data_IF_540844169520
#
_entry.id   IF_540844169520
#
_cell.length_a   1.000
_cell.length_b   1.000
_cell.length_c   1.000
_cell.angle_alpha   90.00
_cell.angle_beta   90.00
_cell.angle_gamma   90.00
#
_symmetry.space_group_name_H-M   'P 1'
#
loop_
_entity.id
_entity.type
_entity.pdbx_description
1 polymer ?
#
# COMPACT_ATOMS: atom_id res chain seq x y z
N UNK A 1 19.75 8.27 19.32
CA UNK A 1 18.73 8.01 18.40
C UNK A 1 19.14 8.15 17.18
N UNK A 2 19.46 8.24 16.34
CA UNK A 2 19.94 8.99 14.66
C UNK A 2 18.38 8.59 13.49
N UNK A 3 18.46 9.35 13.00
CA UNK A 3 17.17 9.22 11.35
C UNK A 3 17.34 7.83 10.74
N UNK A 4 18.58 7.63 10.83
CA UNK A 4 18.91 6.31 9.96
C UNK A 4 18.58 4.96 11.07
N UNK A 5 18.48 5.26 12.48
CA UNK A 5 18.06 3.87 13.08
C UNK A 5 16.75 4.15 12.98
N UNK A 6 15.85 5.30 13.37
CA UNK A 6 14.39 5.24 12.78
C UNK A 6 13.90 4.49 11.56
N UNK A 7 14.33 4.43 10.53
CA UNK A 7 14.32 3.71 9.25
C UNK A 7 14.58 2.73 9.38
N UNK A 8 15.80 1.99 10.08
CA UNK A 8 15.91 0.81 10.37
C UNK A 8 15.16 0.22 10.94
N UNK A 9 14.56 0.73 12.36
CA UNK A 9 13.31 0.51 13.03
C UNK A 9 12.45 0.08 12.21
N UNK A 10 11.58 1.43 11.43
CA UNK A 10 10.59 1.11 11.13
C UNK A 10 10.28 -0.16 9.43
N UNK A 11 11.32 -0.29 8.88
CA UNK A 11 11.72 -1.40 8.17
C UNK A 11 11.45 -2.89 8.66
N UNK A 12 12.19 -2.50 9.85
CA UNK A 12 12.03 -4.16 10.42
C UNK A 12 10.45 -4.54 11.27
N UNK A 13 10.07 -3.25 11.31
CA UNK A 13 8.58 -3.36 12.02
C UNK A 13 7.43 -3.84 11.03
N UNK A 14 7.83 -3.24 9.92
CA UNK A 14 7.17 -3.08 8.42
C UNK A 14 7.17 -4.75 7.92
N UNK A 15 8.13 -5.30 7.94
CA UNK A 15 9.10 -6.88 7.49
C UNK A 15 8.76 -7.72 8.56
N UNK A 16 8.53 -7.68 9.79
CA UNK A 16 8.69 -8.50 10.44
C UNK A 16 9.26 -9.49 10.66
N UNK A 17 11.21 -9.07 10.04
CA UNK A 17 12.47 -9.90 9.61
C UNK A 17 13.24 -9.12 9.74
N UNK A 18 13.90 -9.51 9.83
CA UNK A 18 15.52 -8.53 9.78
C UNK A 18 16.17 -8.64 9.05
N UNK A 19 15.77 -9.95 8.33
CA UNK A 19 16.72 -10.64 7.14
C UNK A 19 16.05 -9.90 6.07
N UNK A 20 14.48 -9.58 5.96
CA UNK A 20 14.05 -8.90 4.51
C UNK A 20 14.59 -7.61 4.95
N UNK A 21 14.26 -7.16 5.70
CA UNK A 21 14.89 -5.57 6.17
C UNK A 21 16.08 -5.33 5.93
N UNK A 22 17.02 -6.22 6.19
CA UNK A 22 18.45 -6.09 6.06
C UNK A 22 18.03 -6.10 4.38
N UNK A 23 17.58 -6.88 3.33
CA UNK A 23 17.72 -6.56 1.74
C UNK A 23 17.27 -5.79 1.65
N UNK A 24 16.08 -5.28 1.78
CA UNK A 24 15.48 -3.98 1.14
C UNK A 24 15.86 -2.53 1.74
N UNK A 25 17.01 -2.58 2.51
CA UNK A 25 17.66 -1.41 2.76
C UNK A 25 19.03 -1.48 2.32
N UNK A 26 19.52 -2.84 1.66
CA UNK A 26 21.16 -2.72 1.36
C UNK A 26 21.91 -2.63 2.74
N UNK A 27 21.58 -3.08 3.46
CA UNK A 27 22.10 -2.91 4.90
C UNK A 27 22.52 -4.71 5.14
N UNK A 28 23.89 -5.28 5.90
CA UNK A 28 24.10 -6.53 6.62
C UNK A 28 22.87 -6.47 7.39
N UNK A 29 22.69 -7.47 7.57
CA UNK A 29 21.93 -8.50 8.69
C UNK A 29 21.94 -8.07 10.13
N UNK A 30 23.85 -7.98 10.36
CA UNK A 30 24.48 -7.88 11.56
C UNK A 30 24.32 -6.35 11.30
N UNK A 31 24.14 -5.45 10.67
CA UNK A 31 24.42 -3.52 10.62
C UNK A 31 22.91 -3.49 11.36
N UNK A 32 22.13 -4.12 10.43
CA UNK A 32 20.33 -3.37 11.03
C UNK A 32 20.60 -4.39 12.67
N UNK A 33 20.51 -5.58 12.66
CA UNK A 33 20.29 -5.80 14.58
C UNK A 33 21.28 -4.82 15.08
N UNK A 34 22.16 -4.64 15.02
CA UNK A 34 22.97 -3.85 15.86
C UNK A 34 22.37 -2.67 15.98
N UNK A 35 21.81 -1.91 14.98
CA UNK A 35 21.25 -0.95 14.63
C UNK A 35 19.70 -0.61 15.60
N UNK A 36 18.80 -1.92 15.76
CA UNK A 36 17.51 -2.03 16.48
C UNK A 36 18.04 -1.77 17.76
N UNK A 37 18.73 -2.65 17.98
CA UNK A 37 19.44 -3.02 19.24
C UNK A 37 20.03 -2.18 20.22
N UNK A 38 20.96 -0.69 19.65
CA UNK A 38 21.01 0.61 20.47
C UNK A 38 19.99 1.15 20.16
N UNK A 39 18.93 1.15 19.81
CA UNK A 39 17.46 1.75 20.14
C UNK A 39 16.83 1.30 21.62
N UNK A 40 16.75 0.15 21.42
CA UNK A 40 16.50 -0.74 22.31
C UNK A 40 17.35 -0.40 23.78
N UNK A 41 18.54 -0.46 23.93
CA UNK A 41 19.38 -0.21 24.89
C UNK A 41 19.30 1.20 25.17
N UNK A 42 19.19 2.49 23.98
CA UNK A 42 19.05 3.94 24.40
C UNK A 42 17.63 4.44 25.28
N UNK A 43 16.46 3.55 24.64
CA UNK A 43 15.39 3.87 25.22
C UNK A 43 15.02 2.92 26.54
N UNK A 44 15.61 1.96 26.90
CA UNK A 44 15.55 1.00 27.98
C UNK A 44 14.66 -0.04 27.86
N UNK A 45 13.74 -0.17 27.08
CA UNK A 45 12.95 -1.00 26.59
C UNK A 45 12.99 -1.77 25.37
N UNK A 46 12.83 -3.58 24.54
CA UNK A 46 12.33 -4.39 23.92
C UNK A 46 11.46 -3.89 22.71
N UNK A 47 12.06 -3.09 21.99
CA UNK A 47 11.11 -3.01 20.80
C UNK A 47 10.45 -4.08 20.37
N UNK A 48 11.36 -5.33 20.40
CA UNK A 48 10.66 -6.50 19.24
C UNK A 48 10.99 -7.59 20.18
N UNK A 49 10.22 -8.49 19.68
CA UNK A 49 10.59 -10.10 20.98
C UNK A 49 10.63 -10.88 19.31
N UNK A 50 11.55 -11.87 19.57
CA UNK A 50 12.29 -12.71 18.73
C UNK A 50 11.64 -13.72 18.49
N UNK A 51 11.40 -14.75 17.32
CA UNK A 51 10.63 -15.93 17.04
C UNK A 51 11.97 -16.39 16.43
N UNK A 52 11.06 -17.59 16.10
CA UNK A 52 11.89 -18.75 15.34
C UNK A 52 12.47 -18.26 13.98
N UNK A 53 10.83 -17.62 13.22
CA UNK A 53 10.83 -16.98 11.89
C UNK A 53 10.95 -15.81 11.90
N UNK A 54 11.68 -14.79 12.89
CA UNK A 54 11.46 -13.48 12.76
C UNK A 54 11.17 -12.77 14.04
N UNK A 55 10.78 -11.23 13.94
CA UNK A 55 10.28 -10.76 14.65
C UNK A 55 9.06 -9.65 14.91
N UNK A 56 8.59 -9.96 16.19
CA UNK A 56 7.01 -9.05 16.57
C UNK A 56 7.55 -7.78 17.52
N UNK A 57 6.72 -7.31 16.86
CA UNK A 57 6.98 -5.91 17.73
C UNK A 57 6.25 -6.19 19.38
N UNK A 58 7.17 -5.32 20.51
CA UNK A 58 6.12 -5.26 21.30
C UNK A 58 5.51 -4.41 21.71
N UNK A 59 4.32 -4.03 22.49
CA UNK A 59 3.74 -2.83 23.26
C UNK A 59 4.81 -1.75 23.11
N UNK A 60 5.48 -1.76 23.59
CA UNK A 60 6.56 -0.15 23.30
C UNK A 60 7.00 -0.66 22.02
N UNK A 61 6.93 -1.28 21.24
CA UNK A 61 7.64 -1.43 19.58
C UNK A 61 6.71 -0.84 19.02
N UNK A 62 5.56 -1.09 19.42
CA UNK A 62 4.29 -0.34 18.60
C UNK A 62 3.95 1.12 19.13
N UNK A 63 4.25 1.92 20.11
CA UNK A 63 3.80 3.04 20.75
C UNK A 63 5.25 3.57 19.68
N UNK A 64 6.66 2.95 19.96
CA UNK A 64 7.93 3.58 19.38
C UNK A 64 7.50 3.64 17.83
N UNK A 65 7.15 2.99 16.79
CA UNK A 65 6.78 3.11 15.94
C UNK A 65 5.74 4.14 15.16
N UNK A 66 4.33 4.35 16.21
CA UNK A 66 3.99 5.57 15.91
C UNK A 66 4.95 6.61 16.53
N UNK A 67 5.61 7.05 16.97
CA UNK A 67 6.81 8.23 17.15
C UNK A 67 7.46 8.13 16.34
N UNK A 68 8.26 7.14 15.89
CA UNK A 68 8.96 7.56 14.49
C UNK A 68 8.68 7.34 13.39
N UNK A 69 7.27 7.04 13.02
CA UNK A 69 6.42 7.76 12.03
C UNK A 69 6.55 9.26 11.98
N UNK A 70 5.64 9.76 12.91
CA UNK A 70 5.25 11.06 13.34
C UNK A 70 7.24 12.01 13.09
N UNK A 71 8.29 11.59 13.53
CA UNK A 71 9.46 12.49 13.46
C UNK A 71 9.88 12.67 12.17
N UNK A 72 9.71 10.83 11.14
CA UNK A 72 10.19 10.85 10.21
C UNK A 72 9.15 11.88 9.03
N UNK A 73 7.96 11.60 9.46
CA UNK A 73 7.17 12.57 8.35
C UNK A 73 7.58 14.52 8.61
N UNK A 74 7.57 14.65 10.01
CA UNK A 74 8.21 16.19 10.27
C UNK A 74 9.78 16.23 9.81
N UNK A 75 10.35 15.34 9.57
CA UNK A 75 11.94 15.67 9.02
C UNK A 75 11.78 16.03 7.28
N UNK A 76 10.68 14.49 6.92
CA UNK A 76 10.38 15.21 5.57
C UNK A 76 9.74 16.23 5.38
N UNK A 77 8.71 16.83 5.99
CA UNK A 77 8.67 18.28 5.71
C UNK A 77 9.62 18.90 5.78
N UNK A 78 10.11 19.22 7.35
CA UNK A 78 11.40 19.84 7.08
C UNK A 78 12.35 20.35 6.23
N UNK A 79 12.45 19.16 5.16
CA UNK A 79 13.45 18.96 4.47
C UNK A 79 12.58 20.10 2.86
N UNK A 80 11.53 19.64 3.00
CA UNK A 80 10.68 20.03 1.95
C UNK A 80 10.51 21.90 2.11
N UNK A 81 10.02 21.86 3.57
CA UNK A 81 10.25 23.86 3.73
C UNK A 81 11.76 24.24 3.24
N UNK A 82 12.98 23.54 3.72
CA UNK A 82 14.06 24.11 3.13
C UNK A 82 14.54 24.09 1.90
N UNK A 83 13.92 23.53 0.76
CA UNK A 83 13.96 23.51 -0.60
C UNK A 83 13.79 24.91 -1.36
N UNK A 84 13.23 25.58 -0.62
CA UNK A 84 12.62 27.07 -1.09
C UNK A 84 13.48 27.91 -0.63
N UNK A 85 14.40 27.90 -0.04
CA UNK A 85 15.49 28.37 0.56
C UNK A 85 16.90 27.99 -0.11
N UNK A 86 16.87 26.80 -0.68
CA UNK A 86 18.16 26.37 -1.25
C UNK A 86 18.38 27.33 -2.81
N UNK A 87 19.44 28.60 -2.36
CA UNK A 87 19.63 28.96 -3.57
C UNK A 87 20.78 28.49 -4.84
N UNK A 88 20.63 27.01 -4.48
CA UNK A 88 21.18 25.69 -5.73
C UNK A 88 19.67 25.07 -6.14
N UNK A 89 19.55 25.68 -7.18
CA UNK A 89 18.53 24.86 -7.98
C UNK A 89 18.92 23.35 -8.08
N UNK A 90 18.17 22.40 -7.04
CA UNK A 90 18.74 21.15 -7.37
C UNK A 90 18.87 21.17 -8.77
N UNK A 91 20.25 19.96 -9.71
CA UNK A 91 20.53 20.05 -10.88
C UNK A 91 19.70 18.93 -11.74
N UNK A 92 18.52 18.24 -11.19
CA UNK A 92 16.89 17.50 -11.25
C UNK A 92 16.02 17.91 -10.48
N UNK A 93 14.89 18.18 -10.87
CA UNK A 93 13.67 18.56 -10.01
C UNK A 93 13.16 17.06 -9.76
N UNK A 94 13.35 16.76 -8.54
CA UNK A 94 12.91 15.30 -7.84
C UNK A 94 11.40 15.63 -7.41
N UNK A 95 10.67 14.89 -7.97
CA UNK A 95 9.12 14.50 -7.64
C UNK A 95 8.97 13.21 -7.28
N UNK A 96 8.50 12.76 -6.05
CA UNK A 96 8.47 12.25 -5.07
C UNK A 96 7.02 11.62 -4.83
N UNK A 97 6.69 10.19 -5.98
CA UNK A 97 4.93 9.93 -6.19
C UNK A 97 5.00 8.80 -4.90
N UNK A 98 4.32 8.86 -4.25
CA UNK A 98 3.62 7.87 -3.48
C UNK A 98 2.68 7.51 -4.20
N UNK A 99 2.64 5.79 -3.97
CA UNK A 99 1.91 4.85 -4.81
C UNK A 99 1.26 3.65 -4.18
N UNK A 100 -0.04 3.37 -3.97
CA UNK A 100 -0.38 2.11 -3.66
C UNK A 100 0.06 0.81 -4.08
N UNK A 101 0.59 -0.14 -4.11
CA UNK A 101 0.77 -1.36 -4.78
C UNK A 101 0.29 -1.64 -6.01
N UNK A 102 -1.20 -1.99 -5.99
CA UNK A 102 -1.78 -2.44 -6.80
C UNK A 102 -2.64 -1.44 -8.40
N UNK A 103 -2.01 -0.28 -7.67
CA UNK A 103 -1.71 0.98 -8.74
C UNK A 103 -0.45 0.80 -9.27
N UNK A 104 0.40 0.63 -8.55
CA UNK A 104 1.90 0.95 -8.90
C UNK A 104 2.33 -0.45 -9.91
N UNK A 105 1.51 -1.61 -9.99
CA UNK A 105 1.50 -2.31 -10.45
C UNK A 105 0.93 -2.95 -12.02
N UNK A 106 -0.22 -2.12 -11.80
CA UNK A 106 -1.04 -1.54 -12.90
C UNK A 106 -0.49 -0.84 -13.57
N UNK A 107 0.18 0.24 -13.46
CA UNK A 107 0.31 1.42 -14.29
C UNK A 107 1.91 2.00 -13.87
N UNK A 108 2.66 1.84 -12.99
CA UNK A 108 4.24 2.09 -13.02
C UNK A 108 5.09 2.32 -13.86
N UNK A 109 4.61 1.28 -14.70
CA UNK A 109 5.70 1.34 -15.91
C UNK A 109 5.37 2.45 -17.28
N UNK A 110 3.91 2.61 -16.77
CA UNK A 110 3.41 3.78 -18.39
C UNK A 110 3.57 5.30 -17.63
N UNK A 111 3.25 5.17 -16.01
CA UNK A 111 3.48 6.38 -15.29
C UNK A 111 5.31 6.67 -15.57
N UNK A 112 6.63 5.70 -15.36
CA UNK A 112 7.85 5.93 -14.85
C UNK A 112 8.04 6.53 -16.56
N UNK A 113 7.55 5.45 -17.97
CA UNK A 113 7.59 6.11 -19.35
C UNK A 113 7.26 7.14 -19.54
N UNK A 114 6.10 7.75 -19.58
CA UNK A 114 5.11 8.81 -19.70
C UNK A 114 5.82 10.05 -19.11
N UNK A 115 6.06 9.92 -17.54
CA UNK A 115 6.63 10.70 -17.35
C UNK A 115 8.34 11.65 -17.58
N UNK A 116 8.44 10.48 -17.68
CA UNK A 116 10.33 10.66 -17.82
C UNK A 116 10.14 11.10 -19.68
N UNK A 117 9.60 10.62 -20.21
CA UNK A 117 9.35 11.54 -21.44
C UNK A 117 9.32 12.52 -21.58
N UNK A 118 8.16 13.35 -21.25
CA UNK A 118 7.33 14.63 -21.20
C UNK A 118 7.96 15.62 -20.02
N UNK A 119 8.93 14.98 -18.81
CA UNK A 119 9.30 16.01 -17.92
C UNK A 119 11.08 15.44 -17.89
N UNK A 120 11.51 15.24 -19.45
CA UNK A 120 13.38 15.06 -18.98
C UNK A 120 14.24 15.47 -18.39
N UNK A 121 13.83 16.79 -17.41
CA UNK A 121 14.50 17.29 -16.33
C UNK A 121 14.20 17.11 -15.03
N UNK A 122 12.83 16.09 -14.95
CA UNK A 122 12.46 15.81 -13.30
C UNK A 122 12.77 14.35 -13.11
N UNK A 123 13.43 14.15 -11.90
CA UNK A 123 13.47 12.54 -11.70
C UNK A 123 12.58 12.09 -10.91
N UNK A 124 11.57 11.48 -11.01
CA UNK A 124 10.61 10.33 -10.55
C UNK A 124 10.85 9.92 -9.71
N UNK A 125 10.81 9.69 -8.39
CA UNK A 125 10.80 8.89 -7.15
C UNK A 125 9.37 7.93 -6.76
N UNK A 126 9.63 6.86 -7.18
CA UNK A 126 8.20 6.36 -6.72
C UNK A 126 8.58 5.59 -5.57
N UNK A 127 7.35 5.51 -4.59
CA UNK A 127 7.74 4.60 -3.51
C UNK A 127 6.31 3.90 -2.82
N UNK A 128 6.07 3.34 -2.59
CA UNK A 128 5.02 2.46 -1.90
C UNK A 128 4.50 3.16 -0.53
N UNK A 129 3.03 2.99 -0.60
CA UNK A 129 2.61 3.57 0.30
C UNK A 129 1.53 2.94 1.46
N UNK A 130 0.91 3.01 2.20
CA UNK A 130 0.05 2.07 2.76
C UNK A 130 -1.18 2.73 3.28
N UNK A 131 -2.25 2.49 2.46
CA UNK A 131 -3.27 3.80 2.81
C UNK A 131 -4.02 3.81 3.97
N UNK A 132 -3.68 2.84 5.07
CA UNK A 132 -3.54 3.05 6.84
C UNK A 132 -2.81 4.36 6.91
N UNK A 133 -1.71 4.24 7.27
CA UNK A 133 -0.63 5.20 7.25
C UNK A 133 -0.48 6.63 6.09
N UNK A 134 -1.53 6.33 5.08
CA UNK A 134 -1.25 8.09 4.31
C UNK A 134 -1.73 8.94 5.06
N UNK A 135 -3.03 9.27 5.89
CA UNK A 135 -3.01 10.64 6.90
C UNK A 135 -1.83 11.02 7.13
N UNK A 136 -0.42 10.10 7.44
CA UNK A 136 0.67 10.80 8.45
C UNK A 136 1.75 10.97 7.51
N UNK A 137 1.75 10.75 5.89
CA UNK A 137 2.76 10.79 4.93
C UNK A 137 2.26 11.37 4.25
N UNK A 138 0.98 11.60 3.60
CA UNK A 138 0.62 12.26 2.51
C UNK A 138 2.14 13.70 1.94
N UNK A 139 2.43 14.65 3.09
CA UNK A 139 2.80 15.60 2.91
C UNK A 139 4.63 15.29 2.62
N UNK A 140 4.84 13.77 2.90
CA UNK A 140 5.89 13.05 2.50
C UNK A 140 6.72 13.39 1.41
N UNK A 141 5.09 13.27 0.23
CA UNK A 141 5.02 13.17 -1.28
C UNK A 141 4.70 14.20 -1.78
N UNK A 142 5.73 14.35 -3.51
CA UNK A 142 4.85 15.53 -4.13
C UNK A 142 3.24 15.52 -4.43
N UNK A 143 3.49 14.34 -5.13
CA UNK A 143 2.06 13.26 -5.28
C UNK A 143 2.11 12.08 -4.59
N UNK A 144 0.86 11.77 -4.16
CA UNK A 144 0.25 10.39 -3.73
C UNK A 144 -0.73 10.06 -4.54
N UNK A 145 -0.80 8.19 -4.71
CA UNK A 145 -1.97 8.12 -5.80
C UNK A 145 -2.47 6.71 -4.60
N UNK A 146 -3.66 6.80 -4.72
CA UNK A 146 -4.15 5.51 -3.98
C UNK A 146 -5.82 5.00 -4.49
N UNK A 147 -6.11 3.93 -3.85
CA UNK A 147 -7.86 3.23 -4.78
C UNK A 147 -8.02 3.49 -2.97
N UNK A 148 -9.29 4.22 -2.70
CA UNK A 148 -9.71 4.29 -1.68
C UNK A 148 -10.89 3.36 -1.26
N UNK A 149 -11.60 3.11 -0.24
CA UNK A 149 -12.34 2.77 -0.10
C UNK A 149 -13.47 3.69 0.23
N UNK A 150 -14.95 4.02 -0.36
CA UNK A 150 -15.98 5.04 0.12
C UNK A 150 -16.15 5.27 1.80
N UNK A 151 -15.42 4.76 2.57
CA UNK A 151 -15.42 4.62 4.20
C UNK A 151 -13.97 5.57 3.89
N UNK A 152 -13.40 4.94 3.94
CA UNK A 152 -11.73 5.85 3.95
C UNK A 152 -11.38 7.08 3.24
N UNK A 153 -12.11 7.47 2.31
CA UNK A 153 -11.91 8.48 1.33
C UNK A 153 -13.25 9.75 1.97
N UNK A 154 -13.67 9.43 3.00
CA UNK A 154 -14.54 10.44 3.64
C UNK A 154 -13.44 10.58 4.79
N UNK A 155 -12.90 10.05 5.34
CA UNK A 155 -11.84 10.07 6.47
C UNK A 155 -10.57 11.04 5.98
N UNK A 156 -10.01 11.00 4.54
CA UNK A 156 -8.94 11.21 3.92
C UNK A 156 -9.38 12.45 3.13
N UNK A 157 -11.12 13.38 3.31
CA UNK A 157 -11.93 14.32 2.62
C UNK A 157 -10.89 15.79 3.44
N UNK A 158 -10.37 15.29 4.73
CA UNK A 158 -9.89 16.10 5.93
C UNK A 158 -8.44 16.42 5.49
N UNK A 159 -7.52 15.60 4.77
CA UNK A 159 -6.27 16.01 4.34
C UNK A 159 -5.99 16.97 3.05
N UNK A 160 -7.07 17.64 2.34
CA UNK A 160 -6.68 18.54 1.67
C UNK A 160 -6.72 19.93 2.35
N UNK A 161 -5.92 20.63 1.95
CA UNK A 161 -5.35 21.72 2.60
C UNK A 161 -5.25 22.80 1.14
N UNK A 162 -5.07 24.19 1.72
CA UNK A 162 -5.04 25.28 0.71
C UNK A 162 -3.35 24.97 -0.36
N UNK A 163 -2.66 24.13 -0.15
CA UNK A 163 -1.29 23.15 -0.51
C UNK A 163 -1.57 22.08 -1.34
N UNK A 164 -2.54 21.01 -0.52
CA UNK A 164 -2.60 19.58 -0.70
C UNK A 164 -3.95 19.83 -1.30
N UNK A 165 -3.95 19.34 -2.93
CA UNK A 165 -5.41 18.74 -3.35
C UNK A 165 -5.65 17.17 -3.41
N UNK A 166 -7.05 16.97 -3.05
CA UNK A 166 -7.46 15.66 -3.44
C UNK A 166 -8.53 16.05 -4.65
N UNK A 167 -7.73 15.01 -5.77
CA UNK A 167 -8.85 14.52 -6.82
C UNK A 167 -9.24 13.34 -7.56
N UNK A 168 -10.47 13.13 -7.48
CA UNK A 168 -11.16 11.59 -8.04
C UNK A 168 -10.58 11.42 -9.64
N UNK A 169 -9.98 10.24 -9.96
CA UNK A 169 -9.63 9.96 -10.86
C UNK A 169 -10.83 8.89 -11.40
N UNK A 170 -11.17 8.25 -11.10
CA UNK A 170 -12.21 7.22 -11.32
C UNK A 170 -12.67 6.37 -9.84
N UNK A 171 -13.86 5.66 -10.48
CA UNK A 171 -14.40 5.15 -9.15
C UNK A 171 -15.02 3.16 -10.07
N UNK A 172 -14.10 2.26 -9.79
CA UNK A 172 -13.76 1.16 -9.70
C UNK A 172 -14.50 0.30 -9.20
N UNK A 173 -15.67 -0.85 -9.58
CA UNK A 173 -16.16 -2.14 -9.22
C UNK A 173 -15.32 -3.18 -8.39
N UNK A 174 -15.98 -3.20 -7.26
CA UNK A 174 -14.92 -4.31 -6.57
C UNK A 174 -15.01 -5.92 -6.84
N UNK A 175 -14.83 -6.86 -7.59
CA UNK A 175 -15.29 -8.29 -7.53
C UNK A 175 -14.27 -9.33 -6.75
N UNK A 176 -15.82 -9.97 -6.47
CA UNK A 176 -14.51 -11.29 -5.76
C UNK A 176 -14.71 -12.69 -6.21
N UNK A 177 -13.87 -13.33 -6.08
CA UNK A 177 -13.41 -14.85 -6.80
C UNK A 177 -14.09 -15.59 -5.76
N UNK A 178 -14.52 -16.56 -5.50
CA UNK A 178 -15.29 -17.59 -5.04
C UNK A 178 -15.52 -19.08 -6.03
N UNK A 179 -15.00 -19.99 -5.53
CA UNK A 179 -15.12 -21.61 -5.79
C UNK A 179 -16.48 -21.58 -6.82
N UNK A 180 -16.27 -22.51 -7.75
CA UNK A 180 -17.60 -22.89 -8.17
C UNK A 180 -18.83 -23.54 -7.87
N UNK A 181 -18.05 -24.16 -6.95
CA UNK A 181 -18.98 -25.10 -5.96
C UNK A 181 -19.27 -23.95 -4.53
N UNK A 182 -19.17 -23.12 -4.40
CA UNK A 182 -19.16 -22.47 -3.40
C UNK A 182 -20.81 -22.03 -3.21
N UNK A 183 -21.81 -21.96 -1.96
CA UNK A 183 -22.97 -21.45 -1.98
C UNK A 183 -23.00 -19.97 -1.89
N UNK A 184 -22.50 -19.44 -2.31
CA UNK A 184 -22.54 -17.71 -3.16
C UNK A 184 -22.59 -17.71 -4.24
N UNK A 185 -22.62 -18.91 -4.94
CA UNK A 185 -23.24 -19.12 -6.40
C UNK A 185 -24.30 -18.76 -6.86
N UNK A 186 -25.06 -19.13 -5.98
CA UNK A 186 -26.52 -19.00 -5.82
C UNK A 186 -26.95 -17.53 -5.50
N UNK A 187 -26.18 -16.30 -5.95
CA UNK A 187 -26.22 -15.04 -5.46
C UNK A 187 -25.95 -14.26 -7.13
N UNK A 188 -26.95 -13.43 -7.43
CA UNK A 188 -25.76 -12.51 -8.12
C UNK A 188 -25.30 -11.65 -8.42
N UNK A 189 -25.05 -10.69 -6.91
CA UNK A 189 -23.97 -10.03 -6.26
C UNK A 189 -23.92 -10.61 -5.06
N UNK A 190 -22.19 -10.11 -4.24
CA UNK A 190 -22.12 -10.24 -3.10
C UNK A 190 -22.29 -9.28 -1.91
N UNK A 191 -21.98 -8.99 -0.71
CA UNK A 191 -21.66 -8.15 -0.20
C UNK A 191 -20.83 -8.57 0.91
N UNK A 192 -20.23 -7.89 1.50
CA UNK A 192 -18.91 -8.00 2.27
C UNK A 192 -19.75 -8.66 4.01
N UNK A 193 -21.01 -8.42 4.18
CA UNK A 193 -21.34 -8.86 5.11
C UNK A 193 -21.38 -10.57 5.55
N UNK A 194 -22.32 -10.49 4.17
CA UNK A 194 -22.10 -12.20 3.49
C UNK A 194 -20.80 -12.69 3.60
N UNK A 195 -19.45 -12.31 3.57
CA UNK A 195 -18.73 -13.27 3.65
C UNK A 195 -17.59 -13.34 4.92
N UNK A 196 -18.10 -12.40 6.07
CA UNK A 196 -17.67 -12.36 7.29
C UNK A 196 -16.98 -13.32 7.84
N UNK A 197 -17.30 -14.33 7.49
CA UNK A 197 -17.24 -15.96 8.18
C UNK A 197 -16.72 -16.91 7.25
N UNK A 198 -16.20 -16.40 5.63
CA UNK A 198 -15.69 -16.90 5.05
C UNK A 198 -14.04 -16.78 4.98
N UNK A 199 -13.30 -17.49 4.77
CA UNK A 199 -11.77 -17.19 4.80
C UNK A 199 -11.58 -16.19 4.09
N UNK A 200 -10.03 -15.62 3.77
CA UNK A 200 -9.70 -14.65 2.84
C UNK A 200 -8.81 -14.79 2.67
N UNK A 201 -8.02 -14.84 1.29
CA UNK A 201 -7.00 -15.28 1.00
C UNK A 201 -5.92 -14.09 -0.09
N UNK A 202 -4.69 -13.90 0.04
CA UNK A 202 -4.46 -12.85 -0.73
C UNK A 202 -3.02 -13.07 -1.44
N UNK A 203 -2.54 -13.11 -2.55
CA UNK A 203 -0.82 -13.29 -3.04
C UNK A 203 -0.26 -12.27 -1.98
N UNK A 204 0.90 -12.91 -1.28
CA UNK A 204 1.74 -12.09 -0.67
C UNK A 204 2.55 -11.73 -0.99
N UNK A 205 3.25 -11.96 -2.38
CA UNK A 205 4.95 -11.36 -2.85
C UNK A 205 4.19 -10.21 -3.97
N UNK A 206 2.87 -9.95 -4.00
CA UNK A 206 3.06 -8.38 -4.85
C UNK A 206 1.78 -7.81 -4.66
N UNK A 207 2.28 -7.41 -2.96
CA UNK A 207 1.94 -5.93 -2.41
C UNK A 207 0.65 -5.71 -2.84
N UNK A 208 -0.34 -6.17 -3.27
CA UNK A 208 -2.17 -6.09 -3.55
C UNK A 208 -2.27 -6.57 -2.17
N UNK A 209 -2.07 -7.61 -1.57
CA UNK A 209 -2.44 -7.95 -0.42
C UNK A 209 -2.97 -7.11 0.81
N UNK A 210 -2.17 -6.27 1.08
CA UNK A 210 -1.86 -5.01 2.09
C UNK A 210 -3.01 -4.57 2.51
N UNK A 211 -3.51 -3.65 1.06
CA UNK A 211 -4.08 -2.57 0.68
C UNK A 211 -5.67 -3.25 0.77
N UNK A 212 -5.64 -4.82 0.16
CA UNK A 212 -7.28 -5.09 -0.06
C UNK A 212 -7.63 -5.56 1.87
N UNK A 213 -6.69 -6.21 2.55
CA UNK A 213 -7.27 -6.27 4.04
C UNK A 213 -7.68 -4.64 4.46
N UNK A 214 -6.69 -3.55 4.50
CA UNK A 214 -7.09 -2.79 5.39
C UNK A 214 -8.69 -2.22 4.71
N UNK A 215 -8.98 -2.26 3.03
CA UNK A 215 -10.62 -2.22 2.54
C UNK A 215 -11.13 -2.74 3.14
N UNK A 216 -11.43 -4.11 3.55
CA UNK A 216 -12.26 -5.48 4.01
C UNK A 216 -12.13 -5.09 5.41
N UNK A 217 -11.33 -4.89 6.25
CA UNK A 217 -11.32 -4.49 7.46
C UNK A 217 -12.08 -2.92 8.01
N UNK A 218 -12.16 -2.04 7.11
CA UNK A 218 -12.72 -0.91 6.61
C UNK A 218 -14.59 -1.14 6.57
N UNK A 219 -14.77 -2.14 6.03
CA UNK A 219 -16.48 -2.60 6.23
C UNK A 219 -16.36 -3.58 7.24
N UNK A 220 -15.72 -4.19 7.86
CA UNK A 220 -15.89 -4.81 9.01
C UNK A 220 -16.04 -6.81 8.16
N UNK A 221 -15.83 -6.87 7.24
CA UNK A 221 -15.89 -7.57 6.41
C UNK A 221 -14.84 -8.86 6.96
N UNK A 222 -13.43 -8.71 8.14
CA UNK A 222 -12.76 -9.66 8.34
C UNK A 222 -13.02 -9.63 9.55
N UNK A 223 -13.38 -11.11 9.92
CA UNK A 223 -13.39 -12.34 10.95
C UNK A 223 -12.24 -12.27 11.32
N UNK A 224 -11.53 -11.41 12.29
CA UNK A 224 -10.22 -11.84 12.79
C UNK A 224 -9.51 -13.24 13.72
N UNK A 225 -10.68 -13.74 13.74
CA UNK A 225 -10.64 -15.23 14.08
C UNK A 225 -10.30 -16.14 12.83
N UNK A 226 -10.60 -15.78 11.96
CA UNK A 226 -10.50 -16.98 10.82
C UNK A 226 -9.95 -15.68 9.54
N UNK A 227 -8.31 -15.04 10.44
CA UNK A 227 -7.46 -15.10 9.64
C UNK A 227 -6.37 -15.95 9.49
N UNK A 228 -6.36 -16.96 9.05
CA UNK A 228 -5.54 -17.43 7.93
C UNK A 228 -4.98 -16.73 6.61
N UNK A 229 -4.45 -15.94 6.73
CA UNK A 229 -3.32 -15.07 5.96
C UNK A 229 -2.53 -16.69 5.46
N UNK A 230 -2.58 -17.72 4.79
CA UNK A 230 -1.59 -18.69 4.06
C UNK A 230 -0.51 -17.91 3.52
N UNK A 231 0.61 -17.59 3.71
CA UNK A 231 1.56 -16.94 3.07
C UNK A 231 1.95 -17.35 1.63
N UNK A 232 1.10 -17.26 0.85
CA UNK A 232 0.82 -17.25 -0.26
C UNK A 232 2.06 -17.37 -1.33
N UNK A 233 3.12 -17.84 -0.70
CA UNK A 233 4.15 -17.32 -1.64
C UNK A 233 4.52 -18.53 -3.71
N UNK A 234 3.02 -19.09 -3.11
CA UNK A 234 2.78 -19.83 -4.56
C UNK A 234 1.42 -19.24 -4.87
N UNK A 235 1.25 -19.02 -6.36
CA UNK A 235 0.06 -19.15 -7.30
C UNK A 235 -0.91 -19.97 -7.22
N UNK A 236 -0.13 -21.34 -7.18
CA UNK A 236 -0.78 -22.42 -7.25
C UNK A 236 -1.35 -22.76 -5.86
N UNK A 237 -0.77 -22.56 -4.42
CA UNK A 237 -1.52 -22.55 -3.31
C UNK A 237 -2.74 -21.57 -3.24
N UNK A 238 -2.45 -20.46 -3.59
CA UNK A 238 -3.44 -19.76 -3.76
C UNK A 238 -5.01 -19.87 -4.46
N UNK A 239 -4.63 -20.55 -5.50
CA UNK A 239 -5.36 -20.92 -6.36
C UNK A 239 -6.17 -22.18 -6.17
N UNK A 240 -5.75 -22.95 -5.61
CA UNK A 240 -5.99 -24.49 -4.59
C UNK A 240 -6.71 -23.81 -3.09
N UNK A 241 -6.83 -22.94 -2.72
CA UNK A 241 -7.42 -22.47 -1.55
C UNK A 241 -8.64 -21.72 -1.91
N UNK A 242 -8.78 -20.72 -3.00
CA UNK A 242 -10.32 -20.32 -3.38
C UNK A 242 -11.27 -21.50 -3.96
N UNK A 243 -10.15 -22.49 -4.83
CA UNK A 243 -10.80 -23.53 -6.00
C UNK A 243 -11.82 -24.79 -4.67
N UNK A 244 -10.80 -25.49 -4.01
CA UNK A 244 -11.11 -26.54 -2.99
C UNK A 244 -10.82 -26.03 -1.69
N UNK A 245 -11.08 -24.88 -1.09
CA UNK A 245 -11.22 -24.84 0.58
C UNK A 245 -12.14 -23.79 0.94
N UNK A 246 -12.67 -23.35 0.10
CA UNK A 246 -13.73 -22.75 -0.02
C UNK A 246 -13.56 -20.81 0.64
N UNK A 247 -12.02 -20.55 0.26
CA UNK A 247 -11.36 -19.16 0.32
C UNK A 247 -11.76 -18.09 -0.47
N UNK A 248 -11.88 -16.75 -0.32
CA UNK A 248 -12.62 -15.65 -1.45
C UNK A 248 -11.04 -14.89 -1.38
N UNK A 249 -11.14 -14.35 -2.79
CA UNK A 249 -10.21 -12.85 -3.04
C UNK A 249 -11.06 -12.12 -3.51
N UNK A 250 -10.50 -11.06 -3.37
CA UNK A 250 -11.20 -9.66 -3.89
C UNK A 250 -10.45 -9.55 -5.42
N UNK A 251 -11.10 -9.25 -6.37
CA UNK A 251 -9.90 -8.07 -7.62
C UNK A 251 -10.75 -7.05 -8.10
N UNK A 252 -10.23 -5.87 -8.88
CA UNK A 252 -10.52 -4.79 -9.41
C UNK A 252 -9.84 -4.72 -10.72
N UNK A 253 -10.88 -4.10 -11.64
CA UNK A 253 -10.58 -3.77 -12.80
C UNK A 253 -9.70 -2.77 -13.21
N UNK A 254 -8.34 -2.57 -12.80
CA UNK A 254 -7.32 -1.85 -12.72
C UNK A 254 -6.88 -1.88 -14.60
N UNK A 255 -6.20 -0.82 -14.84
CA UNK A 255 -5.47 -0.88 -16.34
C UNK A 255 -6.45 -1.28 -17.53
N UNK A 256 -7.27 -0.58 -17.84
CA UNK A 256 -8.17 -0.55 -19.66
C UNK A 256 -9.28 -1.67 -19.40
N UNK A 257 -9.32 -2.09 -18.02
CA UNK A 257 -10.68 -2.78 -17.17
C UNK A 257 -10.44 -4.47 -16.77
N UNK A 258 -8.92 -4.74 -17.00
CA UNK A 258 -8.62 -5.90 -16.83
C UNK A 258 -8.90 -5.69 -15.32
N UNK A 259 -9.32 -7.12 -14.93
CA UNK A 259 -9.22 -7.82 -13.41
C UNK A 259 -7.67 -8.38 -13.01
N UNK A 260 -7.33 -7.77 -12.12
CA UNK A 260 -5.97 -8.69 -11.56
C UNK A 260 -5.36 -9.34 -11.36
N UNK A 261 -6.53 -10.18 -11.26
CA UNK A 261 -6.11 -11.84 -10.97
C UNK A 261 -7.08 -12.74 -12.42
N UNK A 262 -7.14 -12.16 -12.73
CA UNK A 262 -8.24 -12.70 -14.42
C UNK A 262 -7.20 -13.83 -15.04
N UNK A 263 -5.99 -13.72 -15.39
CA UNK A 263 -5.22 -14.28 -15.92
C UNK A 263 -4.73 -16.39 -15.27
N UNK A 264 -4.60 -15.28 -13.39
CA UNK A 264 -4.51 -16.81 -12.82
C UNK A 264 -6.07 -17.76 -12.88
N UNK A 265 -7.40 -17.12 -12.66
CA UNK A 265 -8.57 -17.77 -12.56
C UNK A 265 -8.93 -18.52 -13.69
N UNK A 266 -8.09 -17.74 -15.25
CA UNK A 266 -9.14 -18.04 -16.68
C UNK A 266 -8.71 -19.75 -16.42
N UNK A 267 -10.15 -20.18 -16.74
CA UNK A 267 -9.85 -21.53 -16.91
C UNK A 267 -9.93 -22.39 -15.96
N UNK A 268 -10.05 -21.76 -14.29
CA UNK A 268 -10.33 -22.81 -13.27
C UNK A 268 -11.63 -22.97 -12.80
N UNK A 269 -11.93 -23.47 -11.73
CA UNK A 269 -12.95 -23.59 -11.47
C UNK A 269 -13.72 -22.76 -10.37
N UNK A 270 -13.81 -21.76 -10.49
CA UNK A 270 -13.95 -20.28 -9.81
C UNK A 270 -14.73 -19.28 -10.51
N UNK A 271 -15.68 -18.63 -10.23
CA UNK A 271 -16.59 -17.71 -9.98
C UNK A 271 -16.52 -16.27 -9.53
N UNK A 272 -16.35 -15.13 -10.49
CA UNK A 272 -16.64 -14.03 -9.95
C UNK A 272 -17.91 -13.16 -10.14
N UNK A 273 -17.99 -13.05 -9.06
CA UNK A 273 -19.16 -12.37 -8.31
C UNK A 273 -18.94 -10.78 -8.28
N UNK A 274 -19.95 -9.71 -8.72
CA UNK A 274 -20.05 -8.16 -8.34
C UNK A 274 -20.37 -8.10 -7.29
N UNK A 275 -19.76 -6.90 -6.41
CA UNK A 275 -19.97 -6.76 -5.29
C UNK A 275 -21.13 -4.67 -5.00
N UNK A 276 -21.38 -4.32 -4.70
CA UNK A 276 -22.41 -3.31 -4.31
C UNK A 276 -21.25 -2.11 -4.11
N UNK A 277 -20.06 -2.53 -3.66
CA UNK A 277 -18.99 -1.39 -3.10
C UNK A 277 -17.96 -1.49 -4.81
N UNK A 278 -17.35 0.16 -4.27
CA UNK A 278 -16.58 0.71 -5.47
C UNK A 278 -15.05 0.84 -4.95
N UNK A 279 -14.44 1.03 -5.15
CA UNK A 279 -12.88 1.39 -5.11
C UNK A 279 -12.53 3.00 -5.90
N UNK A 280 -11.99 3.88 -5.18
CA UNK A 280 -11.91 5.71 -5.87
C UNK A 280 -10.72 5.80 -6.26
N UNK A 281 -10.33 6.01 -6.87
CA UNK A 281 -8.79 6.00 -7.56
C UNK A 281 -8.77 7.60 -7.39
N UNK A 282 -7.75 7.96 -6.21
CA UNK A 282 -7.73 9.10 -5.79
C UNK A 282 -5.96 9.79 -5.85
N UNK A 283 -6.00 10.80 -6.21
CA UNK A 283 -4.64 11.41 -6.25
C UNK A 283 -4.42 12.31 -5.30
N UNK A 284 -3.58 12.78 -4.39
CA UNK A 284 -3.26 13.92 -3.68
C UNK A 284 -1.83 14.99 -3.81
N UNK A 285 -1.75 15.45 -4.20
CA UNK A 285 -0.88 16.78 -4.67
C UNK A 285 -0.14 17.53 -4.26
N UNK A 286 1.03 18.08 -4.01
CA UNK A 286 1.37 19.39 -3.81
C UNK A 286 0.71 20.11 -5.16
N UNK A 287 -0.30 21.63 -4.78
CA UNK A 287 -0.55 22.17 -5.81
C UNK A 287 0.36 22.98 -6.70
N UNK A 288 1.27 23.56 -5.88
CA UNK A 288 2.68 24.70 -5.86
C UNK A 288 3.62 24.01 -6.98
N UNK A 289 4.07 23.09 -7.03
CA UNK A 289 4.97 21.70 -7.60
C UNK A 289 4.87 21.13 -8.48
N UNK A 290 3.40 20.33 -8.37
CA UNK A 290 2.98 19.14 -8.90
C UNK A 290 1.71 19.53 -10.26
N UNK A 291 1.51 20.36 -10.04
CA UNK A 291 0.18 20.99 -10.94
C UNK A 291 0.72 20.56 -12.54
N UNK A 292 1.55 21.11 -13.18
CA UNK A 292 2.13 20.82 -14.41
C UNK A 292 2.04 18.91 -14.49
N UNK A 293 2.31 18.02 -13.55
CA UNK A 293 2.63 16.76 -13.64
C UNK A 293 0.70 16.27 -13.86
N UNK A 294 0.05 16.75 -12.88
CA UNK A 294 -1.52 16.23 -12.18
C UNK A 294 -2.67 16.03 -14.04
N UNK A 295 -2.18 16.63 -14.76
CA UNK A 295 -3.13 16.37 -16.68
C UNK A 295 -2.78 15.10 -17.07
N UNK A 296 -1.24 14.78 -17.00
CA UNK A 296 -0.38 13.65 -17.36
C UNK A 296 -0.76 12.12 -16.53
N UNK A 297 -0.53 12.50 -15.37
CA UNK A 297 -0.94 11.10 -14.18
C UNK A 297 -2.47 11.27 -14.46
N UNK A 298 -3.18 12.08 -14.53
CA UNK A 298 -4.79 11.46 -14.48
C UNK A 298 -5.07 11.00 -16.08
N UNK A 299 -4.71 11.62 -17.09
CA UNK A 299 -5.04 10.90 -18.14
C UNK A 299 -4.90 8.95 -18.46
N UNK A 300 -3.29 8.81 -17.68
CA UNK A 300 -2.88 7.66 -17.62
C UNK A 300 -3.55 6.28 -16.76
N UNK A 301 -3.88 7.03 -15.44
CA UNK A 301 -4.88 6.40 -14.60
C UNK A 301 -6.36 6.42 -15.04
N UNK A 302 -6.82 7.25 -16.02
CA UNK A 302 -8.16 7.13 -16.28
C UNK A 302 -7.91 6.42 -18.07
N UNK A 303 -6.74 6.04 -17.87
CA UNK A 303 -6.83 4.86 -19.05
C UNK A 303 -6.49 5.86 -20.75
N UNK A 304 -6.04 7.07 -21.00
CA UNK A 304 -6.73 7.58 -22.22
C UNK A 304 -5.15 7.78 -23.04
#
# INVERSE_FOLDING_TARGET
MTIEQLFHFTEVYRQRSITQAAANLYVSRQALSLSVKKLEEEFGAALFTRLANGVEPTKAGQEFYRSAQAVLSELSALRQNMRQYSAEKPAKNVCRIGVVDSILSAYGDQLFTTLSRIFPHTYFDFSTIVIKEMPQFYTAFDFSIAALSDITLRSYATLASDRYVMKHIAAYPVYIWVSASSPWNEYTMLTFDMLHDTPFCSLKNKQSGISFMSYLESYGAINKQLEHHPDMALEKNFIDYIENFGYYTIDLPLSGGKLLHEELFRERNVALKPTPQSFYLEVIYDQETCQDFYPVIADILAGK
#
